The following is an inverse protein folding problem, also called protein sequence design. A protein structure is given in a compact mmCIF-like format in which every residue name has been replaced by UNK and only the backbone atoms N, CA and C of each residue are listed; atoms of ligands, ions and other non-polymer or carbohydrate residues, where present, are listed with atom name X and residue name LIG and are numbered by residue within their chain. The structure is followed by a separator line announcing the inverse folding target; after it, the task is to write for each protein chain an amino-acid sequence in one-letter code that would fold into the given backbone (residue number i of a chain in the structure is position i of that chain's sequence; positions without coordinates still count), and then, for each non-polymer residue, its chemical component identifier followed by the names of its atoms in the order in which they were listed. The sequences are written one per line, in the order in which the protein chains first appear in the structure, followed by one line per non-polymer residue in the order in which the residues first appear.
data_IF_933242833725
#
_entry.id   IF_933242833725
#
_cell.length_a   1.000
_cell.length_b   1.000
_cell.length_c   1.000
_cell.angle_alpha   90.00
_cell.angle_beta   90.00
_cell.angle_gamma   90.00
#
_symmetry.space_group_name_H-M   'P 1'
#
loop_
_entity.id
_entity.type
_entity.pdbx_description
1 polymer ?
#
# COMPACT_ATOMS: atom_id res chain seq x y z
N UNK A 1 24.91 -1.39 17.36
CA UNK A 1 24.32 -0.46 18.71
C UNK A 1 23.45 -1.43 19.37
N UNK A 2 23.59 -1.36 21.06
CA UNK A 2 22.73 -2.60 21.54
C UNK A 2 21.52 -1.42 21.96
N UNK A 3 20.53 -0.48 21.15
CA UNK A 3 19.91 -0.43 21.65
C UNK A 3 18.38 -0.94 20.93
N UNK A 4 17.60 -1.54 22.40
CA UNK A 4 16.69 -2.39 21.87
C UNK A 4 15.14 -1.75 21.68
N UNK A 5 14.77 -0.24 21.35
CA UNK A 5 13.89 0.07 21.11
C UNK A 5 14.44 1.58 20.65
N UNK A 6 13.84 1.81 19.23
CA UNK A 6 14.37 3.54 18.21
C UNK A 6 12.53 4.14 18.43
N UNK A 7 12.98 5.36 18.87
CA UNK A 7 11.85 6.05 18.62
C UNK A 7 12.13 7.37 17.60
N UNK A 8 11.52 7.30 16.62
CA UNK A 8 11.67 8.32 15.27
C UNK A 8 10.85 9.84 15.71
N UNK A 9 10.98 11.04 16.31
CA UNK A 9 10.82 12.19 16.05
C UNK A 9 10.81 13.02 15.32
N UNK A 10 11.86 12.82 14.48
CA UNK A 10 11.70 13.60 13.37
C UNK A 10 11.07 14.03 11.87
N UNK A 11 10.97 14.59 11.31
CA UNK A 11 9.89 14.14 10.17
C UNK A 11 10.34 13.44 9.19
N UNK A 12 11.52 13.01 9.51
CA UNK A 12 11.99 11.61 8.27
C UNK A 12 10.82 10.53 8.08
N UNK A 13 10.50 10.25 6.77
CA UNK A 13 9.59 9.76 5.89
C UNK A 13 7.84 10.27 6.09
N UNK A 14 8.06 11.22 6.76
CA UNK A 14 6.57 12.17 6.29
C UNK A 14 6.73 12.74 5.18
N UNK A 15 5.01 12.78 4.58
CA UNK A 15 4.57 13.33 3.24
C UNK A 15 5.21 14.84 3.02
N UNK A 16 5.80 15.33 2.20
CA UNK A 16 6.08 14.22 0.99
C UNK A 16 6.75 13.19 0.69
N UNK A 17 8.14 13.82 1.83
CA UNK A 17 9.45 12.74 1.38
C UNK A 17 9.06 11.54 2.16
N UNK A 18 7.80 10.64 1.42
CA UNK A 18 8.16 9.27 1.91
C UNK A 18 9.02 7.99 2.13
N UNK A 19 10.40 8.62 0.95
CA UNK A 19 11.11 7.65 0.64
C UNK A 19 12.44 7.83 1.87
N UNK A 20 12.68 8.81 2.59
CA UNK A 20 13.61 9.29 3.53
C UNK A 20 13.33 8.45 5.03
N UNK A 21 14.40 7.53 4.88
CA UNK A 21 14.73 7.18 6.46
C UNK A 21 15.49 7.44 7.86
N UNK A 22 14.98 7.74 8.67
CA UNK A 22 16.00 8.50 9.72
C UNK A 22 17.52 7.74 10.06
N UNK A 23 17.32 6.65 10.53
CA UNK A 23 18.08 5.53 10.71
C UNK A 23 18.05 4.09 9.49
N UNK A 24 18.45 3.45 9.71
CA UNK A 24 18.93 1.77 9.10
C UNK A 24 19.12 0.80 10.11
N UNK A 25 17.68 0.44 10.43
CA UNK A 25 17.52 -0.52 11.64
C UNK A 25 18.31 -2.12 11.29
N UNK A 26 19.24 -2.51 10.10
CA UNK A 26 19.92 -3.43 10.11
C UNK A 26 21.38 -3.42 11.30
N UNK A 27 21.31 -2.12 11.40
CA UNK A 27 22.42 -1.47 12.21
C UNK A 27 22.65 -1.80 13.72
N UNK A 28 21.30 -2.51 14.33
CA UNK A 28 20.54 -2.76 15.75
C UNK A 28 20.11 -3.94 16.04
N UNK A 29 21.07 -4.94 16.08
CA UNK A 29 21.02 -6.68 15.87
C UNK A 29 19.59 -6.92 16.96
N UNK A 30 19.94 -5.66 18.11
CA UNK A 30 18.88 -6.06 19.16
C UNK A 30 17.64 -5.74 19.58
N UNK A 31 17.05 -5.10 18.39
CA UNK A 31 16.05 -4.41 18.09
C UNK A 31 14.64 -5.42 18.52
N UNK A 32 14.09 -4.19 19.74
CA UNK A 32 12.91 -5.43 19.40
C UNK A 32 11.06 -4.29 19.69
N UNK A 33 11.94 -2.99 19.30
CA UNK A 33 9.98 -2.53 18.81
C UNK A 33 10.83 -1.27 18.19
N UNK A 34 10.16 -0.23 17.76
CA UNK A 34 9.92 0.79 17.24
C UNK A 34 8.76 1.67 16.88
N UNK A 35 9.30 3.25 17.56
CA UNK A 35 7.78 3.82 17.42
C UNK A 35 8.10 5.33 16.94
N UNK A 36 7.52 5.69 15.85
CA UNK A 36 7.65 6.44 15.24
C UNK A 36 6.14 7.37 14.80
N UNK A 37 6.54 8.84 15.26
CA UNK A 37 5.84 10.32 15.77
C UNK A 37 5.11 10.49 14.21
N UNK A 38 5.57 10.14 13.30
CA UNK A 38 5.57 10.16 11.78
C UNK A 38 3.69 9.51 11.59
N UNK A 39 2.60 10.08 11.28
CA UNK A 39 1.26 9.73 10.94
C UNK A 39 0.83 9.59 9.53
N UNK A 40 1.37 10.42 9.18
CA UNK A 40 1.24 11.12 7.48
C UNK A 40 2.08 10.63 6.25
N UNK A 41 2.72 9.55 5.76
CA UNK A 41 1.92 8.52 6.21
C UNK A 41 0.92 7.03 7.28
N UNK A 42 0.87 6.42 6.87
CA UNK A 42 0.31 5.87 8.20
C UNK A 42 1.41 4.35 8.38
N UNK A 43 2.56 4.27 8.06
CA UNK A 43 3.51 3.62 8.04
C UNK A 43 4.24 4.41 7.11
N UNK A 44 5.23 4.72 7.79
CA UNK A 44 6.47 4.81 6.77
C UNK A 44 7.63 3.98 6.67
N UNK A 45 9.10 4.35 5.91
CA UNK A 45 9.57 3.28 5.64
C UNK A 45 9.97 2.71 6.58
N UNK A 46 10.83 3.46 7.63
CA UNK A 46 11.05 2.75 9.29
C UNK A 46 10.34 1.57 9.84
N UNK A 47 9.00 2.45 10.09
CA UNK A 47 7.88 1.24 10.53
C UNK A 47 7.86 0.20 9.58
N UNK A 48 7.65 0.21 8.54
CA UNK A 48 8.03 -1.05 7.45
C UNK A 48 9.11 -2.29 7.70
N UNK A 49 9.93 -1.68 7.65
CA UNK A 49 11.59 -2.06 7.61
C UNK A 49 11.45 -3.17 8.92
N UNK A 50 10.37 -2.43 9.95
CA UNK A 50 10.68 -2.86 11.43
C UNK A 50 9.57 -4.35 11.16
N UNK A 51 8.62 -3.86 10.89
CA UNK A 51 7.16 -5.30 10.43
C UNK A 51 7.45 -6.35 9.86
N UNK A 52 8.55 -6.18 8.49
CA UNK A 52 9.26 -7.00 7.59
C UNK A 52 9.93 -8.13 8.44
N UNK A 53 10.94 -7.35 9.35
CA UNK A 53 11.42 -8.21 10.40
C UNK A 53 11.15 -8.96 11.63
N UNK A 54 9.79 -8.66 11.43
CA UNK A 54 8.93 -9.53 12.62
C UNK A 54 8.90 -8.25 13.98
N UNK A 55 9.77 -6.91 13.83
CA UNK A 55 9.68 -6.42 15.18
C UNK A 55 8.64 -5.42 15.08
N UNK A 56 7.77 -5.43 16.62
CA UNK A 56 6.77 -4.34 16.92
C UNK A 56 7.39 -3.28 16.23
N UNK A 57 6.39 -2.51 15.74
CA UNK A 57 6.57 -1.13 15.29
C UNK A 57 4.73 -0.61 15.39
N UNK A 58 5.40 0.78 15.33
CA UNK A 58 3.75 1.38 15.32
C UNK A 58 4.13 3.01 15.21
N UNK A 59 3.21 3.57 13.89
CA UNK A 59 3.17 4.44 13.63
C UNK A 59 2.28 5.82 14.89
N UNK A 60 2.98 7.28 14.33
CA UNK A 60 2.07 8.20 15.39
C UNK A 60 0.64 8.49 15.31
N UNK A 61 -0.29 8.02 14.19
CA UNK A 61 -1.39 7.88 14.85
C UNK A 61 -2.31 7.94 16.05
N UNK A 62 -1.86 6.71 16.71
CA UNK A 62 -2.60 6.57 18.28
C UNK A 62 -1.62 7.83 19.00
N UNK A 63 -0.57 8.12 19.21
CA UNK A 63 -0.36 9.54 19.81
C UNK A 63 -1.00 10.60 19.57
N UNK A 64 -1.48 10.58 18.40
CA UNK A 64 -2.19 11.77 17.96
C UNK A 64 -3.59 11.97 18.18
N UNK A 65 -4.09 11.10 18.34
CA UNK A 65 -5.77 10.43 18.79
C UNK A 65 -5.67 11.03 20.48
N UNK A 66 -4.45 9.96 21.30
CA UNK A 66 -4.45 10.08 22.67
C UNK A 66 -3.94 12.12 22.94
N UNK A 67 -3.32 12.69 22.95
CA UNK A 67 -3.36 13.85 22.67
C UNK A 67 -4.30 14.59 23.07
N UNK A 68 -5.41 14.37 21.63
CA UNK A 68 -6.28 15.19 21.78
C UNK A 68 -7.54 14.47 22.80
N UNK A 69 -7.31 13.17 23.12
CA UNK A 69 -8.39 12.73 23.96
C UNK A 69 -7.78 13.00 25.66
N UNK A 70 -6.17 13.26 25.69
CA UNK A 70 -5.96 14.44 27.21
C UNK A 70 -6.74 15.99 27.21
N UNK A 71 -6.39 16.37 26.21
CA UNK A 71 -6.76 17.65 25.65
C UNK A 71 -8.14 17.99 26.34
N UNK A 72 -9.00 17.07 25.59
CA UNK A 72 -10.25 17.25 25.77
C UNK A 72 -10.67 16.89 27.72
N UNK A 73 -10.15 15.98 28.21
CA UNK A 73 -9.92 15.84 29.50
C UNK A 73 -10.07 16.51 30.34
N UNK A 74 -8.64 17.47 29.69
CA UNK A 74 -8.50 18.85 30.72
C UNK A 74 -9.26 20.00 30.33
N UNK A 75 -10.00 20.39 29.24
CA UNK A 75 -10.98 21.14 28.82
C UNK A 75 -12.65 20.56 29.53
N UNK A 76 -12.79 19.94 29.58
CA UNK A 76 -14.33 19.43 30.21
C UNK A 76 -14.07 18.85 31.88
N UNK A 77 -13.36 18.70 32.36
CA UNK A 77 -12.80 18.19 33.11
C UNK A 77 -13.85 16.69 33.58
N UNK A 78 -13.28 15.90 32.78
CA UNK A 78 -14.04 14.69 32.56
C UNK A 78 -13.08 13.46 31.93
N UNK A 79 -13.18 12.31 32.69
CA UNK A 79 -12.40 11.02 32.05
C UNK A 79 -12.95 10.32 30.69
N UNK A 80 -11.95 10.61 29.98
CA UNK A 80 -13.05 9.74 28.87
C UNK A 80 -11.93 8.37 28.84
N UNK A 81 -13.22 6.71 28.75
CA UNK A 81 -12.89 6.15 28.90
C UNK A 81 -11.69 5.26 28.08
N UNK A 82 -10.93 4.70 28.21
CA UNK A 82 -10.56 4.05 27.05
C UNK A 82 -10.91 3.37 25.87
N UNK A 83 -12.12 2.26 25.93
CA UNK A 83 -12.97 2.00 25.00
C UNK A 83 -13.29 3.01 24.03
N UNK A 84 -13.22 4.27 24.22
CA UNK A 84 -13.79 5.51 23.46
C UNK A 84 -12.69 5.78 22.64
N UNK A 85 -11.74 6.24 23.25
CA UNK A 85 -10.40 6.17 22.38
C UNK A 85 -9.53 4.99 21.81
N UNK A 86 -9.99 3.66 21.82
CA UNK A 86 -9.81 3.08 21.05
C UNK A 86 -10.23 2.79 19.87
N UNK A 87 -11.67 2.77 19.89
CA UNK A 87 -12.97 3.08 19.03
C UNK A 87 -12.81 4.33 17.89
N UNK A 88 -12.46 6.02 18.22
CA UNK A 88 -11.93 7.16 17.70
C UNK A 88 -10.88 6.81 16.88
N UNK A 89 -9.62 6.20 17.29
CA UNK A 89 -8.93 5.74 17.08
C UNK A 89 -8.69 4.57 15.79
N UNK A 90 -9.69 3.80 15.85
CA UNK A 90 -10.39 2.57 15.12
C UNK A 90 -10.53 2.99 13.70
N UNK A 91 -11.73 4.06 13.98
CA UNK A 91 -12.09 5.25 13.09
C UNK A 91 -11.70 5.73 11.98
N UNK A 92 -10.50 6.82 12.65
CA UNK A 92 -9.84 7.58 12.00
C UNK A 92 -8.50 6.45 11.23
N UNK A 93 -8.05 5.72 12.09
CA UNK A 93 -7.35 4.60 11.12
C UNK A 93 -7.92 4.03 9.61
N UNK A 94 -9.08 3.52 10.10
CA UNK A 94 -9.83 3.09 9.19
C UNK A 94 -10.46 4.11 7.73
N UNK A 95 -10.98 5.47 8.23
CA UNK A 95 -10.88 6.60 6.88
C UNK A 95 -9.69 6.70 6.53
N UNK A 96 -8.70 6.34 6.58
CA UNK A 96 -7.34 6.61 6.20
C UNK A 96 -6.12 5.46 4.98
N UNK A 97 -6.72 4.11 5.88
CA UNK A 97 -5.97 3.01 5.04
C UNK A 97 -7.16 3.28 3.72
N UNK A 98 -6.29 2.53 2.84
CA UNK A 98 -6.63 2.20 1.28
C UNK A 98 -6.60 0.70 1.23
N UNK A 99 -7.92 0.20 0.59
CA UNK A 99 -7.67 -1.20 0.32
C UNK A 99 -6.90 -1.70 -1.15
N UNK A 100 -5.53 -2.04 -1.33
CA UNK A 100 -5.07 -2.46 -2.55
C UNK A 100 -4.99 -3.40 -2.41
N UNK A 101 -5.95 -3.97 -4.04
CA UNK A 101 -6.30 -5.27 -4.66
C UNK A 101 -4.95 -5.70 -5.54
N UNK A 102 -4.12 -6.45 -5.46
CA UNK A 102 -2.97 -7.20 -5.98
C UNK A 102 -3.68 -8.87 -6.79
N UNK A 103 -3.16 -9.19 -8.37
CA UNK A 103 -3.08 -10.53 -8.23
C UNK A 103 -2.88 -10.65 -9.83
N UNK A 104 -3.45 -12.21 -10.12
CA UNK A 104 -2.96 -12.27 -11.58
C UNK A 104 -3.84 -11.11 -12.39
N UNK A 105 -3.52 -11.26 -13.54
CA UNK A 105 -4.52 -10.83 -14.84
C UNK A 105 -5.86 -11.79 -14.70
N UNK A 106 -6.98 -10.81 -14.66
CA UNK A 106 -8.43 -11.97 -14.71
C UNK A 106 -8.99 -12.30 -13.57
N UNK A 107 -7.85 -11.94 -12.45
CA UNK A 107 -8.39 -12.05 -11.01
C UNK A 107 -9.75 -12.29 -10.34
N UNK A 108 -10.10 -10.94 -11.43
CA UNK A 108 -11.61 -9.90 -10.40
C UNK A 108 -11.05 -9.18 -9.71
N UNK A 109 -10.23 -8.30 -9.71
CA UNK A 109 -9.95 -7.37 -9.02
C UNK A 109 -10.69 -6.41 -9.40
N UNK A 110 -10.42 -6.09 -10.23
CA UNK A 110 -12.05 -4.64 -10.84
C UNK A 110 -13.64 -5.20 -10.30
N UNK A 111 -13.54 -6.57 -10.28
CA UNK A 111 -15.09 -6.83 -10.03
C UNK A 111 -15.52 -6.83 -8.61
N UNK A 112 -14.00 -7.01 -7.87
CA UNK A 112 -14.57 -7.11 -5.95
C UNK A 112 -14.58 -5.33 -5.71
N UNK A 113 -13.09 -4.69 -6.72
CA UNK A 113 -13.27 -3.49 -6.57
C UNK A 113 -14.37 -2.65 -6.65
N UNK A 114 -15.00 -3.10 -7.87
CA UNK A 114 -16.78 -2.33 -7.96
C UNK A 114 -17.51 -2.63 -7.14
N UNK A 115 -18.01 -3.74 -6.24
CA UNK A 115 -18.62 -3.94 -5.24
C UNK A 115 -18.33 -3.34 -4.23
N UNK A 116 -17.10 -3.27 -3.67
CA UNK A 116 -16.70 -2.57 -2.54
C UNK A 116 -16.82 -1.17 -2.33
N UNK A 117 -17.20 -0.23 -3.57
CA UNK A 117 -17.39 0.99 -3.75
C UNK A 117 -18.62 1.45 -3.26
N UNK A 118 -19.46 0.07 -2.69
CA UNK A 118 -20.94 0.57 -2.53
C UNK A 118 -21.04 0.86 -0.77
N UNK A 119 -19.74 0.70 -0.11
CA UNK A 119 -19.61 0.83 0.76
C UNK A 119 -18.96 2.08 1.20
N UNK A 120 -19.14 3.22 0.49
CA UNK A 120 -18.38 4.53 0.09
C UNK A 120 -16.85 4.70 0.22
N UNK A 121 -16.29 3.72 -0.14
CA UNK A 121 -15.03 3.50 -0.79
C UNK A 121 -14.74 4.05 -2.21
N UNK A 122 -13.82 5.07 -2.55
CA UNK A 122 -13.67 5.29 -3.93
C UNK A 122 -12.90 3.88 -4.76
N UNK A 123 -13.29 3.44 -5.52
CA UNK A 123 -12.76 2.56 -6.60
C UNK A 123 -11.85 3.10 -7.71
N UNK A 124 -10.57 2.61 -8.09
CA UNK A 124 -9.66 3.33 -9.01
C UNK A 124 -8.85 2.16 -8.94
N UNK A 125 -8.70 1.77 -10.54
CA UNK A 125 -8.36 0.61 -11.12
C UNK A 125 -6.75 1.74 -12.24
N UNK A 126 -5.12 1.08 -11.26
CA UNK A 126 -4.04 1.82 -11.95
C UNK A 126 -4.08 1.72 -13.43
N UNK A 127 -4.11 0.79 -14.31
CA UNK A 127 -4.15 0.58 -16.04
C UNK A 127 -5.22 1.29 -16.42
N UNK A 128 -6.65 1.53 -16.16
CA UNK A 128 -7.33 2.69 -16.10
C UNK A 128 -6.52 4.44 -16.08
N UNK A 129 -6.28 4.60 -15.21
CA UNK A 129 -5.42 5.63 -14.57
C UNK A 129 -4.41 6.17 -15.55
N UNK A 130 -3.37 5.32 -15.91
CA UNK A 130 -2.35 5.15 -16.90
C UNK A 130 -3.04 5.65 -18.96
N UNK A 131 -3.91 4.55 -18.87
CA UNK A 131 -4.58 4.62 -20.07
C UNK A 131 -5.48 6.21 -20.63
N UNK A 132 -6.09 6.58 -19.69
CA UNK A 132 -6.19 8.04 -19.33
C UNK A 132 -5.37 8.92 -19.91
N UNK A 133 -4.23 9.39 -18.86
CA UNK A 133 -3.12 9.85 -18.65
C UNK A 133 -2.79 10.10 -20.00
N UNK A 134 -2.19 8.90 -20.76
CA UNK A 134 -1.48 8.90 -22.05
C UNK A 134 -2.78 8.88 -23.05
N UNK A 135 -3.83 8.76 -23.05
CA UNK A 135 -4.73 8.99 -24.32
C UNK A 135 -5.17 7.65 -25.26
N UNK A 136 -3.89 6.64 -25.05
CA UNK A 136 -3.91 5.62 -25.54
C UNK A 136 -4.18 4.21 -24.48
N UNK A 137 -4.31 3.16 -25.56
CA UNK A 137 -4.16 1.97 -23.93
C UNK A 137 -2.78 1.13 -24.17
N UNK A 138 -2.85 0.85 -22.28
CA UNK A 138 -1.15 0.33 -22.42
C UNK A 138 -0.79 -0.79 -23.28
N UNK A 139 -0.87 -1.48 -24.35
CA UNK A 139 -0.79 -2.59 -25.28
C UNK A 139 0.01 -1.21 -26.35
N UNK A 140 -0.69 -0.46 -26.93
CA UNK A 140 -0.03 0.76 -27.81
C UNK A 140 0.91 1.33 -27.24
N UNK A 141 0.79 1.65 -25.46
CA UNK A 141 1.93 2.36 -25.12
C UNK A 141 3.22 1.38 -24.94
N UNK A 142 2.83 0.65 -25.19
CA UNK A 142 4.13 -0.54 -24.94
C UNK A 142 4.91 -0.66 -26.07
N UNK A 143 3.99 -0.99 -26.88
CA UNK A 143 4.58 -0.96 -28.58
C UNK A 143 5.38 0.09 -28.88
N UNK A 144 4.96 1.34 -28.56
CA UNK A 144 5.63 2.64 -28.94
C UNK A 144 6.76 3.06 -27.99
N UNK A 145 6.98 2.94 -27.01
CA UNK A 145 7.46 3.21 -26.12
C UNK A 145 8.50 2.51 -25.50
N UNK A 146 8.00 1.13 -25.25
CA UNK A 146 8.45 -0.02 -24.50
C UNK A 146 8.23 -0.50 -23.39
N UNK A 147 8.29 -1.64 -22.54
CA UNK A 147 7.98 -1.55 -21.22
C UNK A 147 8.47 -1.12 -20.14
N UNK A 148 10.01 -0.72 -20.47
CA UNK A 148 10.24 0.05 -19.36
C UNK A 148 9.83 1.36 -18.92
N UNK A 149 9.16 2.27 -20.08
CA UNK A 149 8.47 3.46 -20.19
C UNK A 149 7.50 3.35 -19.57
N UNK A 150 6.91 1.90 -19.61
CA UNK A 150 5.09 1.69 -18.99
C UNK A 150 5.78 1.42 -17.53
N UNK A 151 6.43 0.83 -17.40
CA UNK A 151 6.77 0.37 -15.73
C UNK A 151 7.12 1.52 -14.82
N UNK A 152 7.82 2.57 -15.69
CA UNK A 152 8.32 3.72 -14.87
C UNK A 152 6.70 4.81 -14.05
N UNK A 153 5.69 4.80 -15.72
CA UNK A 153 4.99 5.29 -15.56
C UNK A 153 3.43 4.80 -14.46
N UNK A 154 3.93 3.33 -14.82
CA UNK A 154 3.08 2.43 -13.34
C UNK A 154 3.15 3.00 -12.07
N UNK A 155 5.28 3.25 -11.76
CA UNK A 155 5.14 3.16 -10.41
C UNK A 155 4.94 4.70 -10.25
N UNK A 156 5.27 6.29 -11.32
CA UNK A 156 4.66 7.01 -11.11
C UNK A 156 3.06 7.32 -10.44
N UNK A 157 2.10 6.64 -11.18
CA UNK A 157 0.72 6.86 -10.99
C UNK A 157 0.93 5.94 -9.69
N UNK A 158 1.17 4.94 -9.18
CA UNK A 158 1.19 4.17 -8.04
C UNK A 158 1.50 5.07 -7.11
N UNK A 159 2.77 5.91 -6.83
CA UNK A 159 2.72 6.98 -5.96
C UNK A 159 1.70 7.85 -5.63
N UNK A 160 1.42 8.21 -6.94
CA UNK A 160 0.24 9.24 -6.91
C UNK A 160 -0.97 8.91 -6.13
N UNK A 161 -1.48 7.71 -6.47
CA UNK A 161 -2.98 6.92 -6.40
C UNK A 161 -2.72 7.09 -4.54
N UNK A 162 -1.43 6.02 -4.15
CA UNK A 162 -1.57 5.19 -2.92
C UNK A 162 -0.67 6.69 -1.77
N UNK A 163 -1.04 7.76 -2.14
CA UNK A 163 -0.80 9.01 -1.52
C UNK A 163 -1.85 9.34 -1.18
N UNK A 164 -3.14 9.19 -1.56
CA UNK A 164 -4.56 9.42 -1.43
C UNK A 164 -5.16 8.60 0.20
N UNK A 165 -6.53 9.09 0.54
CA UNK A 165 -6.71 8.21 1.72
C UNK A 165 -8.03 7.72 1.35
N UNK A 166 -8.76 6.31 1.80
CA UNK A 166 -10.17 5.79 1.83
C UNK A 166 -10.36 5.36 0.12
N UNK A 167 -9.58 5.14 -0.25
CA UNK A 167 -9.31 4.27 -1.55
C UNK A 167 -9.14 2.71 -1.88
N UNK A 168 -10.10 1.99 -2.46
CA UNK A 168 -10.00 0.85 -3.53
C UNK A 168 -8.60 1.15 -4.42
N UNK A 169 -7.64 0.45 -4.51
CA UNK A 169 -6.74 0.40 -5.27
C UNK A 169 -6.59 -0.67 -6.03
N UNK A 170 -6.76 -1.16 -7.05
CA UNK A 170 -6.46 -2.22 -8.38
C UNK A 170 -5.27 -1.67 -8.86
N UNK A 171 -4.76 -2.96 -8.83
CA UNK A 171 -3.52 -2.69 -9.88
C UNK A 171 -3.10 -3.31 -10.68
N UNK A 172 -2.65 -3.01 -11.84
CA UNK A 172 -1.52 -3.83 -12.99
C UNK A 172 -1.22 -5.11 -12.12
N UNK A 173 -1.36 -6.60 -12.88
CA UNK A 173 -0.71 -7.60 -12.38
C UNK A 173 1.12 -7.54 -12.23
N UNK A 174 1.36 -6.58 -12.92
CA UNK A 174 2.86 -6.48 -12.83
C UNK A 174 3.86 -5.73 -11.61
N UNK A 175 2.35 -4.69 -11.34
CA UNK A 175 3.30 -3.46 -10.36
C UNK A 175 3.97 -4.09 -9.09
N UNK A 176 3.88 -5.24 -8.68
CA UNK A 176 4.34 -5.89 -7.68
C UNK A 176 5.83 -6.49 -7.92
N UNK A 177 6.23 -6.28 -9.40
CA UNK A 177 7.30 -6.94 -9.35
C UNK A 177 8.64 -5.56 -9.21
N UNK A 178 8.11 -4.68 -8.76
CA UNK A 178 8.87 -3.27 -8.39
C UNK A 178 8.60 -3.41 -7.04
N UNK A 179 9.66 -3.84 -6.21
CA UNK A 179 9.75 -3.22 -5.03
C UNK A 179 9.03 -2.15 -4.07
N UNK A 180 9.34 -1.09 -4.59
CA UNK A 180 9.18 0.61 -4.41
C UNK A 180 7.91 0.84 -4.67
N UNK A 181 6.90 0.19 -5.66
CA UNK A 181 5.35 0.03 -6.12
C UNK A 181 4.89 -0.44 -4.73
N UNK A 182 4.97 -1.56 -4.33
CA UNK A 182 4.80 -2.54 -3.11
C UNK A 182 4.90 -1.68 -2.10
N UNK A 183 5.67 -1.06 -1.94
CA UNK A 183 6.47 0.10 -0.13
C UNK A 183 5.62 1.10 -0.27
N UNK A 184 5.04 1.52 -1.81
CA UNK A 184 4.67 2.58 -1.79
C UNK A 184 2.94 2.56 -1.47
N UNK A 185 2.32 1.28 -1.95
CA UNK A 185 1.01 0.98 -1.65
C UNK A 185 1.00 0.65 0.08
N UNK A 186 2.20 -0.09 0.78
CA UNK A 186 1.87 -0.29 2.10
C UNK A 186 1.96 0.57 2.75
N UNK A 187 2.33 1.70 2.53
CA UNK A 187 2.68 2.94 3.35
C UNK A 187 1.13 3.58 3.96
N UNK A 188 0.17 3.71 2.97
CA UNK A 188 -1.80 4.15 3.11
C UNK A 188 -2.58 2.32 3.56
N UNK A 189 -2.48 1.69 2.65
CA UNK A 189 -3.20 0.93 2.30
C UNK A 189 -2.50 -0.68 2.78
N UNK A 190 -3.69 -1.55 2.97
CA UNK A 190 -3.30 -2.77 3.48
C UNK A 190 -3.63 -3.51 1.98
N UNK A 191 -2.83 -4.37 1.68
CA UNK A 191 -2.59 -5.45 0.05
C UNK A 191 -3.67 -6.65 0.64
N UNK A 192 -4.11 -6.52 -0.39
CA UNK A 192 -4.74 -7.90 -0.41
C UNK A 192 -4.78 -8.89 -1.68
N UNK A 193 -3.93 -9.98 -1.88
CA UNK A 193 -3.66 -10.41 -2.78
C UNK A 193 -4.90 -11.53 -2.68
N UNK A 194 -5.78 -11.45 -4.79
CA UNK A 194 -6.90 -12.19 -5.16
C UNK A 194 -6.23 -13.56 -5.80
N UNK A 195 -6.44 -14.53 -5.08
CA UNK A 195 -5.92 -15.85 -5.68
C UNK A 195 -6.56 -16.50 -6.15
N UNK A 196 -6.19 -16.41 -7.74
CA UNK A 196 -7.35 -17.55 -8.75
C UNK A 196 -6.58 -18.30 -9.19
N UNK A 197 -7.14 -19.38 -9.23
CA UNK A 197 -6.15 -20.75 -10.08
C UNK A 197 -6.12 -20.61 -11.20
N UNK A 198 -5.33 -20.90 -11.96
CA UNK A 198 -4.89 -20.74 -13.22
C UNK A 198 -5.84 -21.34 -14.81
N UNK A 199 -6.97 -22.27 -14.12
CA UNK A 199 -8.17 -22.69 -14.59
C UNK A 199 -8.67 -21.26 -14.56
N UNK A 200 -9.06 -20.86 -13.67
CA UNK A 200 -10.05 -19.85 -13.82
C UNK A 200 -9.29 -18.72 -14.74
N UNK A 201 -8.18 -18.34 -14.99
CA UNK A 201 -7.76 -17.24 -15.38
C UNK A 201 -7.92 -17.29 -17.09
N UNK A 202 -8.33 -16.79 -17.85
CA UNK A 202 -8.50 -16.54 -19.16
C UNK A 202 -7.62 -15.44 -19.86
N UNK A 203 -6.86 -15.87 -20.14
CA UNK A 203 -6.10 -15.25 -21.64
C UNK A 203 -6.93 -14.31 -22.80
N UNK A 204 -6.90 -12.98 -22.25
CA UNK A 204 -7.70 -11.68 -23.05
C UNK A 204 -6.54 -11.17 -24.23
N UNK A 205 -7.08 -10.98 -25.20
CA UNK A 205 -6.06 -10.10 -26.26
C UNK A 205 -5.85 -8.60 -26.07
N UNK A 206 -6.86 -8.21 -25.29
CA UNK A 206 -6.89 -6.87 -24.63
C UNK A 206 -5.52 -6.78 -23.50
N UNK A 207 -4.94 -7.53 -23.26
CA UNK A 207 -3.56 -7.44 -22.40
C UNK A 207 -2.55 -8.19 -22.81
N UNK A 208 -1.60 -7.55 -23.41
CA UNK A 208 0.17 -8.34 -24.18
C UNK A 208 0.57 -9.00 -23.64
N UNK A 209 0.98 -8.64 -22.53
CA UNK A 209 1.56 -10.16 -21.64
C UNK A 209 1.09 -11.24 -21.03
N UNK A 210 -0.27 -11.46 -21.61
CA UNK A 210 -1.05 -12.47 -20.83
C UNK A 210 -2.24 -12.85 -21.90
N UNK A 211 -1.88 -12.41 -23.23
CA UNK A 211 -2.88 -12.26 -24.80
C UNK A 211 -2.80 -14.18 -25.04
N UNK A 212 -1.93 -14.82 -24.66
CA UNK A 212 -1.89 -16.14 -25.01
C UNK A 212 -1.55 -17.21 -23.56
N UNK A 213 -2.21 -18.29 -23.71
CA UNK A 213 -2.02 -19.41 -22.76
C UNK A 213 -0.53 -19.69 -21.58
N UNK A 214 0.16 -19.64 -22.59
CA UNK A 214 1.26 -19.98 -22.29
C UNK A 214 2.46 -18.98 -21.62
N UNK A 215 2.18 -17.52 -22.48
CA UNK A 215 2.45 -16.33 -21.54
C UNK A 215 1.64 -16.40 -20.26
N UNK A 216 0.41 -16.94 -20.13
CA UNK A 216 -0.36 -16.64 -19.17
C UNK A 216 0.48 -17.70 -18.16
N UNK A 217 0.42 -18.92 -18.35
CA UNK A 217 1.52 -20.13 -17.52
C UNK A 217 2.67 -19.18 -17.11
N UNK A 218 3.68 -18.79 -17.87
CA UNK A 218 4.60 -18.43 -17.49
C UNK A 218 4.94 -17.20 -16.44
N UNK A 219 4.04 -16.14 -17.29
CA UNK A 219 3.49 -15.27 -15.84
C UNK A 219 3.36 -15.62 -14.36
N UNK A 220 2.36 -16.65 -14.43
CA UNK A 220 1.81 -17.33 -12.85
C UNK A 220 2.83 -17.74 -12.93
N UNK A 221 3.55 -18.61 -13.03
CA UNK A 221 4.94 -19.38 -12.31
C UNK A 221 6.03 -18.00 -11.54
N UNK A 222 6.34 -16.95 -12.44
CA UNK A 222 7.21 -16.06 -11.92
C UNK A 222 6.41 -15.12 -11.08
N UNK A 223 5.33 -14.80 -10.99
CA UNK A 223 4.74 -13.71 -10.33
C UNK A 223 3.69 -14.75 -8.83
N UNK A 224 3.25 -16.23 -8.85
CA UNK A 224 3.04 -16.44 -7.98
C UNK A 224 3.62 -16.49 -6.59
N UNK A 225 5.14 -16.47 -6.36
CA UNK A 225 6.23 -16.41 -5.66
C UNK A 225 6.13 -15.19 -4.85
N UNK A 226 6.11 -14.31 -5.87
CA UNK A 226 6.32 -12.72 -4.95
C UNK A 226 4.64 -12.22 -4.49
N UNK A 227 3.96 -12.89 -4.90
CA UNK A 227 1.89 -12.00 -4.30
C UNK A 227 2.02 -13.39 -3.07
N UNK A 228 2.72 -14.39 -2.54
CA UNK A 228 2.79 -14.98 -1.39
C UNK A 228 3.39 -14.46 -0.46
N UNK A 229 4.54 -13.79 -1.05
CA UNK A 229 5.33 -12.97 -0.01
C UNK A 229 4.88 -12.23 0.41
N UNK A 230 3.90 -11.44 0.01
CA UNK A 230 3.78 -9.91 0.50
C UNK A 230 2.32 -10.57 1.30
#
# INVERSE_FOLDING_TARGET
SDAQVIINTTPSGMYPNCEDKPIDIANFPKLEGVIDAVYNPLRTNLVLDAQERGIKAEGGLYMLVMQAVVAVEHFLDTAIPKETADRVFASIYASKENIVLTGMPGSGKSTVGKLLELDGFSFLDTDEVIEQRCGCSICDLIKEKGEPYFRDLETEVIREVSSNSCRIISTGGGAILREENVRCLKRNGRVYFLNAELSRLQATGSRPLSDTEEKLKRLYAERMPILWAE
#
